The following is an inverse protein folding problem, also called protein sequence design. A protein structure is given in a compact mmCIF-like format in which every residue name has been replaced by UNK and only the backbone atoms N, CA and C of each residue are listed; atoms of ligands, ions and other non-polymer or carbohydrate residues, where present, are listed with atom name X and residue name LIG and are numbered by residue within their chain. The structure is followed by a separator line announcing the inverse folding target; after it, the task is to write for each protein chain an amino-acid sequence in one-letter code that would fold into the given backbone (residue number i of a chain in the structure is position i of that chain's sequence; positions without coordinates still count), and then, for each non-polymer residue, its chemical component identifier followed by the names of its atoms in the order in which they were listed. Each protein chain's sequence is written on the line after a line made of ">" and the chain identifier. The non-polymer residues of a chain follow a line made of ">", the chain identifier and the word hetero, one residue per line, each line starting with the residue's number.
data_IF_666937811734
#
_entry.id   IF_666937811734
#
_cell.length_a   1.000
_cell.length_b   1.000
_cell.length_c   1.000
_cell.angle_alpha   90.00
_cell.angle_beta   90.00
_cell.angle_gamma   90.00
#
_symmetry.space_group_name_H-M   'P 1'
#
loop_
_entity.id
_entity.type
_entity.pdbx_description
1 polymer ?
#
# COMPACT_ATOMS: atom_id res chain seq x y z
N UNK A 1 -15.27 -6.37 -6.14
CA UNK A 1 -14.79 -5.80 -5.59
C UNK A 1 -13.54 -6.50 -5.09
N UNK A 2 -12.55 -6.04 -5.01
CA UNK A 2 -10.95 -6.79 -4.65
C UNK A 2 -10.25 -6.18 -3.44
N UNK A 3 -10.13 -6.87 -1.85
CA UNK A 3 -9.83 -6.37 -1.00
C UNK A 3 -8.48 -6.50 -0.95
N UNK A 4 -7.10 -5.65 -0.80
CA UNK A 4 -5.80 -6.71 -0.75
C UNK A 4 -4.81 -5.77 0.43
N UNK A 5 -4.60 -6.45 1.62
CA UNK A 5 -4.14 -6.07 2.59
C UNK A 5 -2.75 -7.08 2.79
N UNK A 6 -1.47 -6.05 2.88
CA UNK A 6 0.05 -6.64 3.64
C UNK A 6 0.22 -7.15 1.87
N UNK A 7 -0.27 -6.77 1.01
CA UNK A 7 0.71 -7.29 -0.15
C UNK A 7 0.92 -6.77 -0.98
N UNK A 8 0.96 -5.43 -1.35
CA UNK A 8 1.02 -4.71 -2.40
C UNK A 8 2.78 -3.88 -1.56
N UNK A 9 2.92 -4.01 -0.79
CA UNK A 9 4.39 -3.90 -0.13
C UNK A 9 5.35 -4.82 -0.37
N UNK A 10 5.25 -6.10 -1.09
CA UNK A 10 6.05 -7.30 -1.77
C UNK A 10 6.53 -6.47 -2.90
N UNK A 11 5.58 -6.03 -4.03
CA UNK A 11 6.21 -5.37 -5.20
C UNK A 11 6.99 -3.83 -5.09
N UNK A 12 7.70 -3.23 -6.19
CA UNK A 12 8.33 -2.63 -6.42
C UNK A 12 7.18 -1.67 -7.35
N UNK A 13 7.53 0.19 -7.56
CA UNK A 13 6.94 0.35 -8.42
C UNK A 13 6.97 -0.20 -9.90
N UNK A 14 7.61 -0.72 -10.49
CA UNK A 14 8.13 -1.20 -11.78
C UNK A 14 7.22 -2.47 -11.80
N UNK A 15 6.43 -3.02 -10.55
CA UNK A 15 5.66 -4.04 -10.92
C UNK A 15 4.24 -4.34 -10.59
N UNK A 16 4.06 -2.79 -9.33
CA UNK A 16 2.91 -2.67 -9.35
C UNK A 16 1.89 -1.98 -10.01
N UNK A 17 2.48 -1.07 -11.29
CA UNK A 17 1.77 -0.51 -12.26
C UNK A 17 1.56 -1.83 -13.47
N UNK A 18 1.47 -2.80 -13.41
CA UNK A 18 1.24 -4.00 -14.64
C UNK A 18 0.44 -4.24 -13.61
N UNK A 19 0.01 -4.76 -12.52
CA UNK A 19 -0.70 -5.16 -11.37
C UNK A 19 -2.02 -4.08 -11.58
N UNK A 20 -1.71 -3.20 -10.93
CA UNK A 20 -2.94 -1.93 -11.06
C UNK A 20 -3.74 -2.05 -12.17
N UNK A 21 -2.77 -2.38 -13.48
CA UNK A 21 -3.43 -2.33 -15.09
C UNK A 21 -4.28 -3.33 -15.21
N UNK A 22 -3.38 -4.83 -14.55
CA UNK A 22 -4.51 -5.50 -14.60
C UNK A 22 -6.38 -5.75 -13.51
N UNK A 23 -5.82 -5.51 -12.09
CA UNK A 23 -7.21 -4.64 -11.22
C UNK A 23 -7.66 -4.09 -12.03
N UNK A 24 -7.37 -2.62 -12.48
CA UNK A 24 -8.84 -2.06 -12.37
C UNK A 24 -9.31 -2.28 -14.00
N UNK A 25 -8.92 -3.63 -14.28
CA UNK A 25 -10.03 -3.90 -15.68
C UNK A 25 -10.90 -5.09 -15.09
N UNK A 26 -10.34 -5.89 -13.63
CA UNK A 26 -11.32 -6.89 -13.13
C UNK A 26 -12.05 -6.31 -12.28
N UNK A 27 -11.95 -5.44 -11.06
CA UNK A 27 -12.93 -5.00 -10.80
C UNK A 27 -13.13 -3.62 -10.41
N UNK A 28 -14.80 -3.32 -10.43
CA UNK A 28 -14.96 -1.92 -10.21
C UNK A 28 -14.34 -1.13 -8.99
N UNK A 29 -13.80 -1.82 -7.99
CA UNK A 29 -13.52 -1.08 -6.37
C UNK A 29 -12.32 -1.89 -6.28
N UNK A 30 -11.13 -1.34 -5.78
CA UNK A 30 -9.90 -1.82 -5.26
C UNK A 30 -9.81 -0.86 -3.60
N UNK A 31 -9.73 -2.13 -2.78
CA UNK A 31 -9.35 -1.23 -1.38
C UNK A 31 -7.72 -1.89 -0.61
N UNK A 32 -7.43 -1.37 -0.30
CA UNK A 32 -5.90 -1.67 0.14
C UNK A 32 -5.80 -1.12 1.66
N UNK A 33 -4.92 -1.87 2.41
CA UNK A 33 -4.34 -1.74 3.60
C UNK A 33 -2.98 -2.22 3.88
N UNK A 34 -1.99 -1.31 3.67
CA UNK A 34 -0.47 -1.44 3.81
C UNK A 34 0.10 -1.02 4.63
N UNK A 35 0.96 -1.55 5.27
CA UNK A 35 2.00 -0.54 6.26
C UNK A 35 2.52 0.45 5.79
N UNK A 36 2.32 1.40 6.59
CA UNK A 36 2.78 2.75 6.04
C UNK A 36 4.27 2.87 5.97
N UNK A 37 5.37 3.33 4.98
CA UNK A 37 6.50 3.70 4.91
C UNK A 37 7.00 5.22 6.03
N UNK A 38 6.87 5.06 7.27
CA UNK A 38 7.01 5.97 7.96
C UNK A 38 7.19 5.04 9.26
N UNK A 39 8.75 4.65 9.65
CA UNK A 39 9.83 4.87 10.74
C UNK A 39 8.77 4.37 12.46
N UNK A 40 7.93 3.53 12.52
CA UNK A 40 7.03 3.00 13.55
C UNK A 40 7.61 1.64 13.99
N UNK A 41 8.10 0.82 13.52
CA UNK A 41 9.41 -0.20 14.08
C UNK A 41 10.39 0.87 14.67
N UNK A 42 10.82 1.94 14.69
CA UNK A 42 11.63 2.83 15.22
C UNK A 42 10.89 2.95 16.63
N UNK A 43 10.07 3.00 17.06
CA UNK A 43 9.35 3.99 17.98
C UNK A 43 8.71 2.48 19.08
N UNK A 44 8.65 1.46 18.72
CA UNK A 44 8.24 0.32 19.36
C UNK A 44 9.44 -0.30 19.57
N UNK A 45 10.65 -0.44 19.13
CA UNK A 45 11.82 -0.93 19.80
C UNK A 45 12.60 -0.33 20.83
N UNK A 46 12.17 1.28 20.86
CA UNK A 46 12.79 2.05 21.95
C UNK A 46 12.12 1.23 23.32
N UNK A 47 10.73 0.63 23.02
CA UNK A 47 9.93 0.23 24.24
C UNK A 47 10.21 -1.24 24.95
N UNK A 48 10.91 -2.14 23.81
CA UNK A 48 11.17 -3.41 23.57
C UNK A 48 12.59 -4.03 24.80
N UNK A 49 13.19 -2.99 25.44
CA UNK A 49 14.13 -3.35 26.14
C UNK A 49 13.72 -4.28 27.44
N UNK A 50 12.23 -4.27 28.25
CA UNK A 50 11.72 -3.80 29.03
C UNK A 50 11.05 -5.46 29.37
N UNK A 51 11.24 -6.56 28.05
CA UNK A 51 10.96 -7.21 27.95
C UNK A 51 11.71 -8.15 26.97
N UNK A 52 13.08 -8.27 27.42
CA UNK A 52 14.48 -9.40 27.13
C UNK A 52 14.37 -10.46 25.81
N UNK A 53 14.04 -9.85 24.61
CA UNK A 53 13.90 -10.49 23.29
C UNK A 53 14.87 -10.40 22.51
N UNK A 54 15.29 -11.24 21.98
CA UNK A 54 16.60 -10.97 20.90
C UNK A 54 16.94 -10.43 19.92
N UNK A 55 18.33 -10.24 19.32
CA UNK A 55 18.93 -9.27 18.60
C UNK A 55 18.76 -9.93 16.96
N UNK A 56 17.96 -11.01 16.90
CA UNK A 56 17.14 -11.71 15.35
C UNK A 56 16.26 -10.86 14.86
N UNK A 57 15.43 -10.10 15.50
CA UNK A 57 14.13 -9.05 15.47
C UNK A 57 15.04 -8.31 14.28
N UNK A 58 16.23 -7.35 14.59
CA UNK A 58 16.32 -6.35 14.05
C UNK A 58 16.59 -6.26 12.71
N UNK A 59 17.56 -7.58 11.99
CA UNK A 59 17.42 -7.03 10.19
C UNK A 59 16.40 -7.47 9.48
N UNK A 60 15.16 -8.25 10.13
CA UNK A 60 14.35 -8.37 9.16
C UNK A 60 13.30 -6.68 9.43
N UNK A 61 12.84 -6.41 10.39
CA UNK A 61 12.50 -5.42 10.70
C UNK A 61 12.92 -4.47 9.40
N UNK A 62 14.10 -3.94 9.47
CA UNK A 62 14.83 -2.79 8.27
C UNK A 62 14.47 -3.00 7.08
N UNK A 63 13.67 -4.38 7.04
CA UNK A 63 13.56 -4.94 5.55
C UNK A 63 12.12 -4.39 5.13
N UNK A 64 11.20 -4.63 6.13
CA UNK A 64 9.84 -4.54 6.03
C UNK A 64 10.04 -2.77 6.26
N UNK A 65 10.31 -1.88 6.58
CA UNK A 65 10.60 -0.47 7.17
C UNK A 65 11.06 -0.27 5.83
N UNK A 66 11.21 -0.48 4.59
CA UNK A 66 11.37 -0.01 3.56
C UNK A 66 10.82 -0.25 2.43
N UNK A 67 9.88 -1.47 2.28
CA UNK A 67 8.31 -2.14 1.93
C UNK A 67 7.20 -1.06 1.37
N UNK A 68 7.16 -0.80 2.58
CA UNK A 68 5.52 0.12 2.71
C UNK A 68 5.20 1.53 1.55
N UNK A 69 3.86 1.92 2.04
CA UNK A 69 3.87 3.22 0.94
C UNK A 69 3.76 4.81 1.80
N UNK A 70 4.24 5.70 0.97
CA UNK A 70 3.99 6.71 1.70
C UNK A 70 3.55 8.36 1.04
N UNK A 71 2.45 9.08 0.97
CA UNK A 71 1.90 9.77 0.28
C UNK A 71 0.61 9.42 -0.23
N UNK A 72 0.79 9.81 -1.98
CA UNK A 72 -0.11 9.63 -2.81
C UNK A 72 0.71 8.14 -4.06
N UNK A 73 1.59 7.71 -3.34
CA UNK A 73 2.12 6.63 -4.60
C UNK A 73 1.22 5.68 -5.04
N UNK A 74 0.30 5.14 -4.10
CA UNK A 74 -0.41 4.14 -4.96
C UNK A 74 -1.49 5.18 -5.73
N UNK A 75 -2.12 6.17 -5.00
CA UNK A 75 -2.98 7.16 -6.19
C UNK A 75 -2.70 7.46 -7.49
N UNK A 76 -0.98 8.04 -7.45
CA UNK A 76 -0.34 7.74 -8.51
C UNK A 76 -0.06 6.75 -9.47
N UNK A 77 -0.18 5.69 -9.24
CA UNK A 77 -0.10 4.66 -9.73
C UNK A 77 -1.07 3.84 -10.27
N UNK A 78 -1.77 3.97 -9.40
CA UNK A 78 -3.51 3.61 -10.22
C UNK A 78 -4.09 4.41 -10.66
N UNK A 79 -3.75 5.81 -10.81
CA UNK A 79 -4.14 6.86 -11.97
C UNK A 79 -3.48 6.80 -13.22
N UNK A 80 -2.68 6.35 -13.10
CA UNK A 80 -1.60 6.17 -14.14
C UNK A 80 -2.04 4.42 -14.86
N UNK A 81 -2.25 3.75 -14.06
CA UNK A 81 -3.25 2.31 -14.49
C UNK A 81 -4.46 2.53 -15.20
N UNK A 82 -4.96 4.18 -15.36
CA UNK A 82 -6.17 4.34 -15.97
C UNK A 82 -7.66 4.16 -14.78
N UNK A 83 -7.09 3.83 -13.00
CA UNK A 83 -8.02 3.85 -12.52
C UNK A 83 -8.20 5.66 -11.77
N UNK A 84 -9.39 5.26 -10.87
CA UNK A 84 -9.74 6.56 -10.44
C UNK A 84 -9.48 6.71 -9.21
N UNK A 85 -8.63 7.08 -8.03
CA UNK A 85 -8.40 7.54 -6.65
C UNK A 85 -9.84 7.50 -6.30
N UNK A 86 -9.85 7.39 -4.77
CA UNK A 86 -10.80 7.80 -3.85
C UNK A 86 -10.71 8.04 -3.16
N UNK A 87 -9.46 7.48 -2.10
CA UNK A 87 -8.71 7.92 -1.10
C UNK A 87 -7.86 6.70 -0.88
N UNK A 88 -6.95 7.88 -0.67
CA UNK A 88 -5.09 7.51 0.42
C UNK A 88 -4.97 7.91 1.79
N UNK A 89 -5.12 7.34 2.49
CA UNK A 89 -4.61 8.60 3.70
C UNK A 89 -3.64 7.45 5.24
N UNK A 90 -2.62 8.30 5.67
CA UNK A 90 -2.51 6.90 6.91
C UNK A 90 -4.00 6.62 8.24
N UNK A 91 -3.84 5.74 8.41
CA UNK A 91 -4.86 4.86 9.31
C UNK A 91 -4.14 4.72 10.13
N UNK A 92 -3.88 5.88 11.28
CA UNK A 92 -3.72 5.59 12.98
C UNK A 92 -2.37 4.99 12.42
N UNK A 93 -1.39 4.36 13.09
CA UNK A 93 0.30 4.80 13.40
C UNK A 93 1.10 4.41 12.29
N UNK A 94 0.64 2.80 11.89
CA UNK A 94 1.21 2.00 10.92
C UNK A 94 0.55 1.81 9.66
N UNK A 95 -0.61 1.79 9.43
CA UNK A 95 -1.35 1.53 8.65
C UNK A 95 -1.64 3.10 7.27
N UNK A 96 -1.30 2.57 6.04
CA UNK A 96 -1.46 3.14 4.90
C UNK A 96 -2.68 2.78 4.25
N UNK A 97 -4.14 3.15 3.98
CA UNK A 97 -5.18 2.89 3.50
C UNK A 97 -5.45 3.86 1.87
N UNK A 98 -6.04 2.69 1.17
CA UNK A 98 -6.37 3.66 -0.27
C UNK A 98 -7.36 3.07 -0.47
N UNK A 99 -8.03 3.67 -1.48
CA UNK A 99 -9.20 2.72 -2.11
C UNK A 99 -9.13 3.89 -3.70
N UNK A 100 -9.33 3.00 -4.30
CA UNK A 100 -9.50 3.29 -5.83
C UNK A 100 -11.18 2.51 -6.69
N UNK A 101 -11.51 3.38 -7.41
CA UNK A 101 -12.37 2.87 -8.68
C UNK A 101 -12.27 2.52 -9.64
N UNK A 102 -12.20 1.87 -10.58
CA UNK A 102 -11.85 1.80 -12.16
C UNK A 102 -12.49 2.77 -12.80
N UNK A 103 -11.95 3.33 -13.65
CA UNK A 103 -12.74 4.48 -14.41
C UNK A 103 -13.50 4.21 -15.66
N UNK A 104 -14.74 4.15 -15.00
CA UNK A 104 -15.99 3.52 -16.62
C UNK A 104 -15.05 3.73 -18.25
N UNK A 105 -15.37 3.28 -18.50
CA UNK A 105 -15.39 3.30 -19.83
C UNK A 105 -15.84 4.39 -20.57
N UNK A 106 -15.77 5.69 -20.72
CA UNK A 106 -16.42 7.06 -21.45
C UNK A 106 -17.34 5.97 -22.08
N UNK A 107 -18.81 5.60 -22.46
CA UNK A 107 -19.31 5.13 -23.39
C UNK A 107 -19.01 6.27 -24.61
N UNK A 108 -18.71 5.64 -25.38
CA UNK A 108 -18.53 6.18 -26.75
C UNK A 108 -19.87 6.65 -27.21
N UNK A 109 -20.49 7.89 -27.26
CA UNK A 109 -21.52 8.54 -27.64
C UNK A 109 -22.03 8.02 -29.15
N UNK A 110 -22.36 7.32 -29.79
CA UNK A 110 -22.69 7.39 -31.20
C UNK A 110 -23.22 8.35 -31.82
#
# INVERSE_FOLDING_TARGET
>A
MITVNLFLHHFDNTRLLPLFSLLVRRAPLLLATEPLRAGLALATTRLLPAMGANDVTRHDAAQSVRAGFRGSELSDLWSAAGGRPLEERRAGPFSHVFAGAASMPVKAVP
#
